data_IF_117820110854
#
_entry.id   IF_117820110854
#
_cell.length_a   1.000
_cell.length_b   1.000
_cell.length_c   1.000
_cell.angle_alpha   90.00
_cell.angle_beta   90.00
_cell.angle_gamma   90.00
#
_symmetry.space_group_name_H-M   'P 1'
#
loop_
_entity.id
_entity.type
_entity.pdbx_description
1 polymer ?
#
# COMPACT_ATOMS: atom_id res chain seq x y z
N UNK A 1 13.18 -13.03 6.68
CA UNK A 1 12.73 -12.60 6.84
C UNK A 1 11.58 -12.12 5.93
N UNK A 2 10.41 -12.77 5.99
CA UNK A 2 8.93 -12.18 4.52
C UNK A 2 8.36 -11.44 4.99
N UNK A 3 8.29 -10.61 3.73
CA UNK A 3 7.51 -9.20 3.72
C UNK A 3 6.26 -9.54 3.43
N UNK A 4 5.46 -9.27 4.35
CA UNK A 4 3.76 -9.58 4.34
C UNK A 4 2.84 -8.24 3.95
N UNK A 5 2.44 -8.61 3.35
CA UNK A 5 1.50 -7.19 2.45
C UNK A 5 0.16 -7.41 1.63
N UNK A 6 -0.32 -6.54 1.64
CA UNK A 6 -2.26 -6.60 1.70
C UNK A 6 -2.13 -5.34 0.55
N UNK A 7 -3.43 -5.87 -0.68
CA UNK A 7 -2.76 -4.87 -1.98
C UNK A 7 -4.77 -4.60 -1.67
N UNK A 8 -4.87 -3.42 -2.42
CA UNK A 8 -5.92 -2.77 -2.35
C UNK A 8 -6.33 -1.78 -3.72
N UNK A 9 -7.31 -2.36 -4.16
CA UNK A 9 -7.27 -1.79 -5.68
C UNK A 9 -8.70 -2.32 -6.49
N UNK A 10 -9.58 -1.37 -6.80
CA UNK A 10 -10.56 -1.49 -7.30
C UNK A 10 -10.96 -2.54 -8.62
N UNK A 11 -10.03 -3.25 -9.28
CA UNK A 11 -9.83 -3.72 -10.21
C UNK A 11 -9.22 -5.00 -9.83
N UNK A 12 -10.03 -6.26 -10.12
CA UNK A 12 -9.75 -7.55 -9.76
C UNK A 12 -8.45 -7.94 -10.36
N UNK A 13 -8.44 -7.73 -11.65
CA UNK A 13 -7.51 -8.22 -12.50
C UNK A 13 -6.04 -7.37 -12.18
N UNK A 14 -5.93 -6.47 -11.45
CA UNK A 14 -5.30 -6.01 -11.38
C UNK A 14 -4.35 -6.50 -10.36
N UNK A 15 -5.33 -6.72 -9.07
CA UNK A 15 -4.94 -7.32 -7.72
C UNK A 15 -4.57 -8.48 -7.95
N UNK A 16 -4.71 -9.42 -8.55
CA UNK A 16 -4.27 -11.03 -9.05
C UNK A 16 -2.88 -10.97 -9.67
N UNK A 17 -2.81 -9.74 -10.70
CA UNK A 17 -1.77 -9.04 -11.60
C UNK A 17 -0.47 -9.20 -10.86
N UNK A 18 -0.83 -7.91 -9.67
CA UNK A 18 0.20 -7.35 -8.71
C UNK A 18 0.48 -8.44 -7.87
N UNK A 19 -0.33 -9.44 -7.13
CA UNK A 19 -0.48 -10.05 -6.07
C UNK A 19 1.04 -11.65 -6.82
N UNK A 20 0.47 -11.91 -8.59
CA UNK A 20 1.22 -12.79 -8.66
C UNK A 20 3.18 -12.72 -8.96
N UNK A 21 3.00 -10.86 -9.34
CA UNK A 21 4.11 -10.32 -9.38
C UNK A 21 4.92 -10.35 -8.24
N UNK A 22 4.41 -9.80 -7.03
CA UNK A 22 4.97 -9.58 -5.90
C UNK A 22 5.18 -11.15 -5.11
N UNK A 23 4.82 -12.00 -5.06
CA UNK A 23 4.95 -13.17 -4.59
C UNK A 23 5.82 -14.21 -5.46
N UNK A 24 6.11 -14.09 -6.86
CA UNK A 24 7.13 -14.46 -7.50
C UNK A 24 8.22 -13.79 -7.40
N UNK A 25 8.20 -12.87 -6.65
CA UNK A 25 9.49 -11.90 -5.57
C UNK A 25 10.09 -12.31 -4.15
N UNK A 26 9.37 -13.17 -3.50
CA UNK A 26 9.43 -13.30 -2.57
C UNK A 26 8.76 -12.58 -1.43
N UNK A 27 7.59 -11.65 -1.98
CA UNK A 27 6.85 -10.85 -0.86
C UNK A 27 5.61 -11.73 -0.58
N UNK A 28 5.33 -11.95 0.55
CA UNK A 28 3.85 -13.05 0.44
C UNK A 28 2.95 -12.11 0.57
N UNK A 29 1.47 -11.96 0.48
CA UNK A 29 0.48 -11.14 -0.58
C UNK A 29 -0.70 -12.19 0.72
N UNK A 30 -0.79 -11.43 1.88
CA UNK A 30 -1.95 -12.41 2.80
C UNK A 30 -3.40 -11.96 2.25
N UNK A 31 -3.30 -10.83 1.63
CA UNK A 31 -5.17 -10.52 1.27
C UNK A 31 -5.19 -9.30 0.02
N UNK A 32 -6.13 -9.34 -0.12
CA UNK A 32 -6.74 -8.55 -1.94
C UNK A 32 -7.77 -7.75 -1.35
N UNK A 33 -7.48 -6.86 -1.31
CA UNK A 33 -8.98 -5.93 -0.98
C UNK A 33 -9.26 -5.00 -1.73
N UNK A 34 -11.41 -5.49 -2.63
CA UNK A 34 -11.06 -4.40 -3.92
C UNK A 34 -11.83 -2.83 -3.09
N UNK A 35 -12.46 -2.88 -2.11
CA UNK A 35 -13.19 -1.59 -0.76
C UNK A 35 -12.12 -1.50 0.56
N UNK A 36 -12.79 -0.05 1.01
CA UNK A 36 -12.20 0.03 1.88
C UNK A 36 -11.98 -1.17 3.42
N UNK A 37 -13.71 -1.36 3.48
CA UNK A 37 -13.96 -2.07 4.36
C UNK A 37 -13.19 -3.33 4.43
N UNK A 38 -12.92 -4.11 3.57
CA UNK A 38 -12.67 -5.05 2.65
C UNK A 38 -10.81 -5.17 3.38
N UNK A 39 -10.16 -4.04 3.14
CA UNK A 39 -8.62 -3.42 3.38
C UNK A 39 -8.78 -2.95 5.07
N UNK A 40 -9.68 -2.86 5.53
CA UNK A 40 -9.43 -2.52 7.25
C UNK A 40 -9.52 -4.25 8.03
N UNK A 41 -10.07 -4.71 7.55
CA UNK A 41 -10.81 -6.05 8.00
C UNK A 41 -9.62 -6.71 7.39
N UNK A 42 -8.91 -7.24 6.30
CA UNK A 42 -7.61 -7.44 6.32
C UNK A 42 -6.54 -7.46 6.95
N UNK A 43 -5.75 -5.86 6.84
CA UNK A 43 -5.13 -5.37 8.23
C UNK A 43 -5.22 -5.29 9.56
N UNK A 44 -6.48 -5.07 9.72
CA UNK A 44 -6.49 -5.89 11.41
C UNK A 44 -6.13 -7.24 11.86
N UNK A 45 -6.55 -8.47 10.69
CA UNK A 45 -6.92 -9.80 10.83
C UNK A 45 -5.57 -10.02 10.88
N UNK A 46 -4.76 -9.74 9.74
CA UNK A 46 -3.33 -10.04 9.08
C UNK A 46 -2.01 -9.22 9.76
N UNK A 47 -2.50 -7.87 9.77
CA UNK A 47 -0.89 -6.96 10.33
C UNK A 47 -0.16 -6.93 9.37
N UNK A 48 -0.36 -6.86 8.01
CA UNK A 48 0.77 -7.46 7.23
C UNK A 48 1.65 -5.74 7.71
N UNK A 49 2.80 -5.86 7.24
CA UNK A 49 4.06 -5.23 6.81
C UNK A 49 4.05 -3.77 6.26
N UNK A 50 3.49 -4.22 5.35
CA UNK A 50 2.61 -3.40 3.96
C UNK A 50 1.53 -3.00 3.57
N UNK A 51 0.82 -2.39 3.50
CA UNK A 51 0.04 -2.31 2.60
C UNK A 51 -0.33 -1.55 1.59
N UNK A 52 -0.31 -1.63 -0.15
CA UNK A 52 -0.45 -0.98 -1.42
C UNK A 52 -2.00 -0.06 -1.51
N UNK A 53 -1.90 0.93 -1.27
CA UNK A 53 -3.63 1.71 -2.05
C UNK A 53 -3.43 1.81 -3.25
N UNK A 54 -4.15 1.68 -3.72
CA UNK A 54 -4.57 2.37 -5.45
C UNK A 54 -5.24 3.94 -4.58
N UNK A 55 -4.45 5.01 -5.36
CA UNK A 55 -5.27 6.30 -4.71
C UNK A 55 -6.67 6.18 -5.46
N UNK A 56 -7.35 5.73 -6.66
CA UNK A 56 -8.58 5.92 -6.85
C UNK A 56 -9.13 4.07 -6.38
N UNK A 57 -10.10 3.85 -5.61
CA UNK A 57 -10.55 2.68 -5.37
C UNK A 57 -12.35 2.94 -6.02
N UNK A 58 -12.59 3.86 -7.08
CA UNK A 58 -13.74 3.73 -7.58
C UNK A 58 -14.63 4.68 -6.71
N UNK A 59 -15.82 4.72 -6.35
CA UNK A 59 -16.10 5.72 -5.79
C UNK A 59 -15.23 6.06 -4.32
N UNK A 60 -14.45 5.18 -3.90
CA UNK A 60 -14.23 5.56 -2.73
C UNK A 60 -12.83 6.51 -3.09
N UNK A 61 -11.75 6.78 -1.89
CA UNK A 61 -10.41 7.49 -2.01
C UNK A 61 -9.21 6.60 -1.45
N UNK A 62 -8.28 6.27 -2.16
CA UNK A 62 -6.99 5.85 -1.35
C UNK A 62 -6.11 6.10 -0.45
N UNK A 63 -6.62 7.98 -0.36
CA UNK A 63 -6.25 9.22 0.43
C UNK A 63 -7.22 8.71 1.53
N UNK A 64 -7.96 8.69 1.29
CA UNK A 64 -8.87 8.71 2.79
C UNK A 64 -8.99 7.66 3.35
N UNK A 65 -8.60 6.07 2.72
CA UNK A 65 -8.88 5.14 3.02
C UNK A 65 -6.99 4.97 4.04
N UNK A 66 -6.32 5.77 3.00
CA UNK A 66 -4.36 5.68 4.23
C UNK A 66 -4.56 6.86 5.29
N UNK A 67 -5.28 7.34 5.46
CA UNK A 67 -5.89 8.74 6.62
C UNK A 67 -6.57 6.77 7.92
N UNK A 68 -7.84 6.60 7.41
CA UNK A 68 -8.03 6.20 8.17
C UNK A 68 -7.41 5.01 8.82
N UNK A 69 -6.53 4.22 8.25
CA UNK A 69 -5.50 3.64 8.73
C UNK A 69 -4.64 3.77 9.69
N UNK A 70 -4.17 4.95 9.99
CA UNK A 70 -3.37 5.99 10.26
C UNK A 70 -3.52 6.12 11.64
N UNK A 71 -5.02 6.44 11.72
CA UNK A 71 -6.15 6.89 12.81
C UNK A 71 -5.96 5.21 13.81
N UNK A 72 -5.89 3.80 13.13
CA UNK A 72 -6.11 2.94 13.67
C UNK A 72 -5.17 2.39 14.65
N UNK A 73 -4.93 2.38 16.39
CA UNK A 73 -4.30 1.96 17.39
C UNK A 73 -4.12 0.72 16.14
N UNK A 74 -4.91 -0.18 16.26
CA UNK A 74 -4.46 -1.86 15.98
C UNK A 74 -3.62 -1.97 14.50
N UNK A 75 -3.41 -0.59 13.82
CA UNK A 75 -2.72 -1.17 12.52
C UNK A 75 -1.66 0.09 11.95
N UNK A 76 -1.18 0.61 13.79
CA UNK A 76 0.21 1.45 13.67
C UNK A 76 1.58 0.73 12.95
N UNK A 77 1.28 -0.17 12.97
CA UNK A 77 2.96 -0.96 12.57
C UNK A 77 2.85 -1.02 10.86
N UNK A 78 1.92 -1.13 10.28
CA UNK A 78 2.32 -0.92 8.72
C UNK A 78 2.47 0.16 8.17
N UNK A 79 2.88 -0.25 6.95
CA UNK A 79 3.18 1.15 6.65
C UNK A 79 2.60 1.08 5.11
N UNK A 80 2.43 2.53 4.54
CA UNK A 80 1.09 2.34 3.41
C UNK A 80 1.66 3.36 2.22
N UNK A 81 2.12 2.66 1.41
CA UNK A 81 2.21 2.78 -0.03
C UNK A 81 1.25 3.21 -0.63
N UNK A 82 1.20 4.36 -1.72
CA UNK A 82 0.36 4.61 -2.55
C UNK A 82 0.63 3.85 -4.16
N UNK A 83 -0.56 3.38 -4.67
CA UNK A 83 0.09 3.13 -5.78
C UNK A 83 -1.14 3.22 -7.04
N UNK A 84 -0.55 3.81 -8.14
CA UNK A 84 -1.80 4.57 -9.29
C UNK A 84 -0.69 4.10 -11.20
N UNK A 85 -1.54 4.20 -11.64
CA UNK A 85 -1.17 4.63 -12.90
C UNK A 85 -1.39 6.26 -13.39
N UNK A 86 -1.52 6.64 -12.96
CA UNK A 86 -1.63 7.86 -12.76
C UNK A 86 0.28 8.81 -12.99
N UNK A 87 0.39 9.74 -13.52
CA UNK A 87 1.49 10.15 -13.00
C UNK A 87 1.20 11.15 -11.54
N UNK A 88 2.70 11.24 -10.52
CA UNK A 88 2.16 11.53 -9.25
C UNK A 88 2.24 13.03 -9.17
N UNK A 89 3.17 13.78 -10.28
CA UNK A 89 2.63 15.06 -10.39
C UNK A 89 1.36 15.60 -10.03
N UNK A 90 0.42 14.97 -10.83
CA UNK A 90 -1.10 14.83 -10.55
C UNK A 90 -1.60 15.32 -9.33
N UNK A 91 -0.83 14.68 -8.29
CA UNK A 91 -1.04 14.26 -6.92
C UNK A 91 -0.28 14.80 -5.82
N UNK A 92 0.58 15.27 -6.36
CA UNK A 92 1.75 15.76 -5.30
C UNK A 92 1.79 16.50 -3.97
N UNK A 93 0.71 17.05 -4.05
CA UNK A 93 0.11 17.63 -2.87
C UNK A 93 0.02 16.66 -1.76
N UNK A 94 -1.38 15.80 -2.17
CA UNK A 94 -2.32 14.97 -1.72
C UNK A 94 -1.22 13.69 -1.07
N UNK A 95 -0.14 13.39 -2.10
CA UNK A 95 0.45 12.63 -1.68
C UNK A 95 1.54 12.52 -0.23
N UNK A 96 1.97 13.87 -0.94
CA UNK A 96 2.54 14.62 0.24
C UNK A 96 2.34 14.92 1.67
N UNK A 97 0.80 15.19 1.67
CA UNK A 97 -0.01 15.58 2.94
C UNK A 97 -0.41 14.47 3.47
N UNK A 98 -0.35 12.98 2.96
CA UNK A 98 -0.96 11.83 3.39
C UNK A 98 -0.02 10.78 4.42
N UNK A 99 -0.77 10.05 5.03
CA UNK A 99 0.43 9.52 5.81
C UNK A 99 0.86 7.80 4.93
N UNK A 100 0.90 8.25 4.05
CA UNK A 100 1.82 7.23 3.30
C UNK A 100 3.28 7.36 3.29
N UNK A 101 4.10 6.64 3.34
CA UNK A 101 5.57 6.58 3.14
C UNK A 101 6.25 6.45 1.88
N UNK A 102 5.59 6.53 0.82
CA UNK A 102 5.60 6.71 -1.10
C UNK A 102 4.53 6.51 -1.55
N UNK A 103 5.01 7.00 -2.91
CA UNK A 103 3.90 6.53 -3.98
C UNK A 103 4.71 5.26 -5.25
N UNK A 104 4.10 4.79 -5.81
CA UNK A 104 4.71 3.81 -6.50
C UNK A 104 3.82 3.51 -7.80
N UNK A 105 4.31 3.95 -8.99
CA UNK A 105 3.47 3.27 -10.26
C UNK A 105 3.57 2.42 -10.29
N UNK A 106 1.95 1.81 -11.00
CA UNK A 106 1.68 0.34 -10.89
C UNK A 106 2.59 -0.15 -11.91
N UNK A 107 2.88 0.49 -13.17
CA UNK A 107 4.16 -0.20 -14.09
C UNK A 107 5.08 -0.63 -13.46
N UNK A 108 5.70 0.15 -12.20
CA UNK A 108 7.16 0.27 -11.63
C UNK A 108 7.29 -0.58 -10.49
N UNK A 109 5.91 -1.15 -9.77
CA UNK A 109 5.59 -2.02 -8.46
C UNK A 109 6.37 -3.15 -8.97
N UNK A 110 7.62 -3.16 -7.70
CA UNK A 110 8.47 -4.57 -7.43
C UNK A 110 8.68 -4.30 -6.04
N UNK A 111 9.37 -6.10 -5.83
CA UNK A 111 9.77 -6.27 -4.22
C UNK A 111 10.66 -5.33 -3.99
N UNK A 112 11.23 -4.62 -5.08
CA UNK A 112 13.02 -3.84 -4.89
C UNK A 112 12.48 -2.55 -4.74
N UNK A 113 11.11 -1.92 -4.93
CA UNK A 113 10.99 -0.77 -4.85
C UNK A 113 10.23 -0.33 -3.60
N UNK A 114 9.35 -1.90 -3.37
CA UNK A 114 9.16 -1.69 -1.52
C UNK A 114 9.86 -1.41 -0.94
N UNK A 115 11.31 -2.44 -0.99
CA UNK A 115 11.82 -2.10 0.29
C UNK A 115 12.38 -0.87 0.11
N UNK A 116 12.79 -0.75 -0.81
CA UNK A 116 13.12 0.90 -1.21
C UNK A 116 12.63 2.22 -0.47
N UNK A 117 11.77 2.16 -0.63
CA UNK A 117 10.56 2.86 0.80
C UNK A 117 10.54 2.59 1.97
N UNK A 118 10.42 1.52 2.29
CA UNK A 118 10.69 1.23 3.78
C UNK A 118 12.31 1.27 4.54
N UNK A 119 13.47 1.01 3.70
CA UNK A 119 14.86 1.35 4.14
C UNK A 119 14.98 3.16 4.07
N UNK A 120 14.47 3.97 3.55
CA UNK A 120 14.63 5.16 3.06
C UNK A 120 13.60 5.75 4.61
N UNK A 121 12.56 4.94 4.94
CA UNK A 121 11.43 5.50 5.97
C UNK A 121 12.12 5.05 7.28
N UNK A 122 12.90 3.69 7.11
CA UNK A 122 13.66 3.34 8.43
C UNK A 122 14.94 4.51 9.25
N UNK A 123 15.53 4.70 7.95
CA UNK A 123 16.86 5.32 8.04
C UNK A 123 16.27 6.86 8.76
N UNK A 124 14.87 7.15 8.05
CA UNK A 124 14.61 8.59 8.93
C UNK A 124 14.60 8.12 10.09
N UNK A 125 13.48 7.29 10.51
CA UNK A 125 13.37 6.97 12.35
C UNK A 125 14.35 6.72 12.83
N UNK A 126 15.61 6.57 12.45
CA UNK A 126 16.60 5.98 13.33
C UNK A 126 17.10 7.12 14.12
N UNK A 127 16.77 8.74 13.90
CA UNK A 127 17.77 9.96 13.95
C UNK A 127 17.10 10.24 15.38
#
# INVERSE_FOLDING_TARGET
MTLRSVIVDDNPAVLRAARDLLEGQGVAVVGLASTSEEALSLVEEHQPDVILIDIDLGPESGFALARRLSHSVDIARSYVILISTHDPSDYAHLIATSPAIGFVSKSDLSATAIRRLLAVDRDEGSY
#
